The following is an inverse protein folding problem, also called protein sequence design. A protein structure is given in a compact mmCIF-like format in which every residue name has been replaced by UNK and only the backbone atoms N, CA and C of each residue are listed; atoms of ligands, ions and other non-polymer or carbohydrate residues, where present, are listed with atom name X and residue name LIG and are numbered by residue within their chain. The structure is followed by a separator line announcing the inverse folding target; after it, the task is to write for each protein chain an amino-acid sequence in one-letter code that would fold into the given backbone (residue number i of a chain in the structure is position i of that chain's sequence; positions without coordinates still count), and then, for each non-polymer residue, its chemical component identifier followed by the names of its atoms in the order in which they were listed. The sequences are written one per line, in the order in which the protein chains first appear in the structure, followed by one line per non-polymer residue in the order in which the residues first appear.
data_IF_287747524357
#
_entry.id   IF_287747524357
#
_cell.length_a   1.000
_cell.length_b   1.000
_cell.length_c   1.000
_cell.angle_alpha   90.00
_cell.angle_beta   90.00
_cell.angle_gamma   90.00
#
_symmetry.space_group_name_H-M   'P 1'
#
loop_
_entity.id
_entity.type
_entity.pdbx_description
1 polymer ?
#
# COMPACT_ATOMS: atom_id res chain seq x y z
N UNK A 1 17.73 -8.06 21.95
CA UNK A 1 17.73 -8.29 20.24
C UNK A 1 18.40 -7.00 19.72
N UNK A 2 16.89 -6.36 19.45
CA UNK A 2 16.88 -5.44 18.04
C UNK A 2 17.72 -4.36 18.87
N UNK A 3 17.57 -3.67 20.00
CA UNK A 3 18.43 -3.18 20.67
C UNK A 3 19.62 -3.01 20.57
N UNK A 4 20.28 -4.54 20.86
CA UNK A 4 21.40 -4.99 20.37
C UNK A 4 22.02 -5.00 19.05
N UNK A 5 21.61 -5.21 18.40
CA UNK A 5 21.52 -5.40 16.80
C UNK A 5 22.07 -4.11 16.17
N UNK A 6 21.74 -2.92 16.61
CA UNK A 6 21.61 -1.59 16.69
C UNK A 6 23.46 -0.98 17.12
N UNK A 7 22.73 -1.70 18.33
CA UNK A 7 24.29 -1.34 18.98
C UNK A 7 25.24 -1.75 18.99
N UNK A 8 25.85 -3.33 18.09
CA UNK A 8 26.39 -3.76 17.62
C UNK A 8 26.56 -2.99 15.76
N UNK A 9 26.05 -1.96 15.90
CA UNK A 9 25.96 -1.33 14.15
C UNK A 9 25.58 -2.33 13.06
N UNK A 10 25.03 -3.40 13.12
CA UNK A 10 24.50 -4.14 12.18
C UNK A 10 23.76 -4.21 11.27
N UNK A 11 22.96 -2.80 11.60
CA UNK A 11 21.97 -1.96 11.20
C UNK A 11 22.65 -1.39 9.67
N UNK A 12 23.85 -0.99 9.51
CA UNK A 12 24.45 -0.09 8.51
C UNK A 12 25.32 -0.75 7.87
N UNK A 13 25.33 -2.32 8.05
CA UNK A 13 26.33 -3.25 7.41
C UNK A 13 25.78 -4.73 7.23
N UNK A 14 25.89 -5.11 5.73
CA UNK A 14 25.56 -6.09 5.14
C UNK A 14 26.67 -7.07 5.38
N UNK A 15 27.72 -6.84 6.17
CA UNK A 15 28.71 -8.42 6.42
C UNK A 15 28.23 -9.12 7.36
N UNK A 16 27.88 -10.42 7.06
CA UNK A 16 27.71 -11.16 8.56
C UNK A 16 28.45 -11.29 9.66
N UNK A 17 28.25 -11.41 10.71
CA UNK A 17 29.25 -11.25 11.71
C UNK A 17 29.44 -12.22 12.76
N UNK A 18 30.89 -13.16 13.07
CA UNK A 18 30.67 -13.68 13.90
C UNK A 18 30.32 -13.84 15.30
N UNK A 19 30.03 -14.25 16.14
CA UNK A 19 30.21 -14.34 17.94
C UNK A 19 31.86 -13.71 18.17
N UNK A 20 32.60 -14.43 17.62
CA UNK A 20 34.22 -13.92 17.82
C UNK A 20 34.47 -12.94 17.70
N UNK A 21 33.87 -11.97 16.15
CA UNK A 21 33.96 -10.46 16.29
C UNK A 21 33.77 -9.56 16.40
N UNK A 22 32.59 -9.84 17.31
CA UNK A 22 31.83 -8.95 18.23
C UNK A 22 33.13 -8.15 19.05
N UNK A 23 32.73 -7.00 19.80
CA UNK A 23 33.04 -6.13 20.24
C UNK A 23 33.19 -6.15 21.98
N UNK A 24 31.40 -6.60 22.05
CA UNK A 24 31.23 -6.86 23.27
C UNK A 24 31.13 -8.16 23.87
N UNK A 25 31.43 -8.58 24.87
CA UNK A 25 31.28 -10.37 25.36
C UNK A 25 30.00 -10.43 25.35
N UNK A 26 29.38 -11.68 25.13
CA UNK A 26 28.18 -12.36 24.59
C UNK A 26 27.76 -12.71 26.44
N UNK A 27 28.61 -12.73 27.10
CA UNK A 27 27.85 -12.43 28.53
C UNK A 27 27.38 -11.14 28.91
N UNK A 28 27.64 -10.21 29.20
CA UNK A 28 27.38 -8.95 28.76
C UNK A 28 26.14 -8.56 27.75
N UNK A 29 25.96 -8.93 26.80
CA UNK A 29 24.45 -9.53 25.56
C UNK A 29 23.77 -9.96 26.32
N UNK A 30 22.24 -9.50 26.56
CA UNK A 30 21.27 -9.78 27.11
C UNK A 30 20.66 -11.48 26.68
N UNK A 31 20.94 -11.41 25.24
CA UNK A 31 19.76 -12.15 24.61
C UNK A 31 21.02 -13.84 24.94
N UNK A 32 21.79 -13.14 24.33
CA UNK A 32 22.92 -14.55 24.66
C UNK A 32 22.82 -15.09 26.43
N UNK A 33 23.21 -13.84 27.54
CA UNK A 33 22.89 -14.41 28.80
C UNK A 33 21.79 -15.20 29.32
N UNK A 34 20.31 -14.07 28.92
CA UNK A 34 19.30 -15.01 29.37
C UNK A 34 19.00 -16.18 28.83
N UNK A 35 18.86 -16.11 27.08
CA UNK A 35 19.15 -17.03 26.25
C UNK A 35 19.75 -18.31 25.69
N UNK A 36 20.33 -17.53 24.65
CA UNK A 36 21.13 -18.17 24.06
C UNK A 36 22.40 -19.36 24.88
N UNK A 37 22.57 -18.71 25.38
CA UNK A 37 24.19 -19.32 26.54
C UNK A 37 23.61 -20.44 27.74
N UNK A 38 22.03 -20.23 27.94
CA UNK A 38 21.36 -21.55 28.51
C UNK A 38 21.09 -22.57 27.95
N UNK A 39 20.83 -22.12 26.71
CA UNK A 39 20.42 -23.12 25.52
C UNK A 39 21.61 -23.96 25.49
N UNK A 40 22.83 -23.48 25.54
CA UNK A 40 23.89 -25.02 25.30
C UNK A 40 24.68 -23.78 24.15
N UNK A 41 24.02 -22.50 22.90
CA UNK A 41 25.10 -22.25 22.19
C UNK A 41 26.18 -21.48 22.72
N UNK A 42 27.02 -20.95 21.91
CA UNK A 42 28.44 -21.24 22.28
C UNK A 42 29.09 -19.82 21.08
N UNK A 43 28.62 -20.00 19.82
CA UNK A 43 29.19 -19.32 18.89
C UNK A 43 28.20 -19.17 17.86
N UNK A 44 28.08 -18.43 16.35
CA UNK A 44 26.96 -18.72 15.49
C UNK A 44 27.26 -17.25 14.81
N UNK A 45 26.65 -17.05 13.76
CA UNK A 45 26.67 -16.10 12.58
C UNK A 45 25.24 -15.70 12.57
N UNK A 46 25.56 -13.94 12.06
CA UNK A 46 24.52 -13.22 12.29
C UNK A 46 24.61 -12.14 11.34
N UNK A 47 23.55 -11.88 10.59
CA UNK A 47 23.64 -10.73 9.73
C UNK A 47 21.78 -10.18 9.46
N UNK A 48 22.19 -8.87 9.39
CA UNK A 48 21.09 -8.14 9.10
C UNK A 48 20.52 -8.39 7.53
N UNK A 49 19.42 -8.43 7.22
CA UNK A 49 18.39 -8.91 6.10
C UNK A 49 18.12 -7.29 5.30
N UNK A 50 18.18 -6.96 4.17
CA UNK A 50 17.31 -5.79 3.63
C UNK A 50 16.60 -5.71 2.40
N UNK A 51 15.90 -5.00 2.08
CA UNK A 51 15.06 -5.21 0.83
C UNK A 51 15.96 -4.43 -0.42
N UNK A 52 15.73 -4.52 -1.57
CA UNK A 52 16.15 -4.08 -2.40
C UNK A 52 16.46 -2.70 -2.44
N UNK A 53 15.53 -1.90 -2.06
CA UNK A 53 15.89 -0.08 -1.47
C UNK A 53 16.03 -0.23 -0.15
N UNK A 54 17.25 -0.68 0.14
CA UNK A 54 17.70 -0.48 1.77
C UNK A 54 17.29 -0.79 3.33
N UNK A 55 15.51 -0.72 2.87
CA UNK A 55 14.64 -1.18 3.91
C UNK A 55 15.24 -2.40 4.57
N UNK A 56 15.48 -2.41 6.47
CA UNK A 56 15.86 -3.42 7.11
C UNK A 56 14.48 -4.30 7.18
N UNK A 57 14.44 -5.66 6.98
CA UNK A 57 13.60 -7.13 6.83
C UNK A 57 13.64 -7.82 8.21
N UNK A 58 14.76 -7.99 9.07
CA UNK A 58 14.72 -8.55 10.17
C UNK A 58 16.65 -8.56 10.10
N UNK A 59 16.55 -9.71 10.95
CA UNK A 59 17.55 -10.43 11.22
C UNK A 59 17.85 -11.94 11.57
N UNK A 60 18.81 -12.20 10.89
CA UNK A 60 19.01 -13.78 10.53
C UNK A 60 20.34 -14.05 11.61
N UNK A 61 20.19 -15.13 12.42
CA UNK A 61 21.20 -15.69 12.76
C UNK A 61 20.88 -17.75 12.82
N UNK A 62 22.56 -17.41 12.89
CA UNK A 62 23.02 -19.11 12.28
C UNK A 62 23.81 -19.37 13.75
N UNK A 63 22.98 -20.48 14.85
CA UNK A 63 23.77 -20.70 16.59
C UNK A 63 24.03 -22.05 16.10
N UNK A 64 24.92 -22.50 17.09
CA UNK A 64 26.12 -23.61 16.98
C UNK A 64 26.13 -23.83 18.72
N UNK A 65 26.23 -25.14 19.41
CA UNK A 65 26.84 -25.33 20.52
C UNK A 65 28.32 -25.47 20.72
N UNK A 66 28.76 -25.80 19.65
CA UNK A 66 30.49 -25.93 19.56
C UNK A 66 31.01 -24.38 19.89
N UNK A 67 31.67 -24.02 20.35
CA UNK A 67 32.46 -23.13 20.55
C UNK A 67 33.49 -22.70 19.31
N UNK A 68 33.85 -23.50 18.11
CA UNK A 68 34.38 -23.66 16.83
C UNK A 68 33.59 -22.40 16.17
N UNK A 69 34.73 -21.53 16.01
CA UNK A 69 34.81 -20.29 15.19
C UNK A 69 34.52 -20.17 13.42
N UNK A 70 32.90 -20.29 12.81
CA UNK A 70 32.72 -20.41 11.47
C UNK A 70 33.27 -19.85 10.77
N UNK A 71 34.14 -20.39 10.23
CA UNK A 71 35.45 -20.12 8.98
C UNK A 71 35.09 -19.20 8.09
N UNK A 72 35.95 -18.53 7.83
CA UNK A 72 35.58 -17.21 6.20
C UNK A 72 34.43 -17.82 5.46
N UNK A 73 34.81 -19.12 5.03
CA UNK A 73 33.98 -19.19 3.76
C UNK A 73 32.41 -19.40 4.41
N UNK A 74 31.93 -19.65 5.46
CA UNK A 74 31.16 -20.00 5.77
C UNK A 74 30.38 -18.69 5.65
N UNK A 75 31.24 -17.45 6.57
CA UNK A 75 30.74 -16.33 6.58
C UNK A 75 30.77 -15.65 4.79
N UNK A 76 31.11 -15.54 4.27
CA UNK A 76 30.98 -15.26 2.84
C UNK A 76 30.02 -15.96 2.19
N UNK A 77 30.03 -17.60 2.56
CA UNK A 77 28.11 -18.08 1.91
C UNK A 77 27.11 -17.71 2.24
N UNK A 78 27.27 -17.07 3.84
CA UNK A 78 26.12 -16.27 3.91
C UNK A 78 25.74 -15.08 3.85
N UNK A 79 27.06 -14.16 3.77
CA UNK A 79 26.75 -12.79 2.76
C UNK A 79 26.10 -12.84 1.34
N UNK A 80 26.63 -13.81 0.10
CA UNK A 80 26.07 -14.52 -0.76
C UNK A 80 24.20 -14.64 -0.26
N UNK A 81 23.93 -15.54 -0.11
CA UNK A 81 22.59 -15.85 0.38
C UNK A 81 21.74 -14.93 0.73
N UNK A 82 22.17 -13.32 1.67
CA UNK A 82 21.38 -13.13 2.41
C UNK A 82 20.25 -11.49 0.83
N UNK A 83 21.02 -11.09 0.03
CA UNK A 83 19.85 -11.01 -0.58
C UNK A 83 18.62 -11.46 -1.72
N UNK A 84 19.29 -13.28 -1.63
CA UNK A 84 17.86 -14.01 -2.05
C UNK A 84 17.52 -14.00 -0.97
N UNK A 85 17.99 -14.08 0.44
CA UNK A 85 16.82 -14.29 1.16
C UNK A 85 16.29 -13.14 1.81
N UNK A 86 16.66 -11.70 2.02
CA UNK A 86 16.12 -10.51 1.89
C UNK A 86 15.03 -10.61 0.63
N UNK A 87 15.33 -10.87 -0.68
CA UNK A 87 14.22 -10.82 -1.15
C UNK A 87 12.96 -11.71 -1.37
N UNK A 88 12.95 -12.88 -0.90
CA UNK A 88 12.24 -13.84 0.04
C UNK A 88 11.29 -14.01 0.86
N UNK A 89 11.50 -12.83 1.89
CA UNK A 89 10.76 -12.69 2.91
C UNK A 89 10.48 -11.03 3.11
N UNK A 90 10.59 -10.72 1.78
CA UNK A 90 10.45 -8.72 1.58
C UNK A 90 8.93 -8.98 1.41
N UNK A 91 8.06 -8.62 2.33
CA UNK A 91 6.48 -8.54 2.49
C UNK A 91 5.78 -7.68 1.87
N UNK A 92 6.41 -6.73 1.13
CA UNK A 92 6.07 -5.87 0.07
C UNK A 92 5.93 -6.04 -1.12
N UNK A 93 6.84 -7.45 -1.43
CA UNK A 93 7.41 -7.97 -2.47
C UNK A 93 5.73 -8.15 -3.18
N UNK A 94 4.74 -9.06 -2.51
CA UNK A 94 3.50 -9.22 -3.02
C UNK A 94 2.72 -8.00 -3.56
N UNK A 95 3.02 -7.09 -2.65
CA UNK A 95 1.76 -6.02 -2.50
C UNK A 95 2.53 -5.39 -4.34
N UNK A 96 3.94 -5.19 -4.47
CA UNK A 96 4.29 -4.41 -5.41
C UNK A 96 4.04 -4.91 -6.53
N UNK A 97 4.21 -6.39 -6.46
CA UNK A 97 3.89 -7.03 -8.31
C UNK A 97 2.29 -6.66 -8.26
N UNK A 98 1.44 -6.85 -7.50
CA UNK A 98 -0.08 -6.75 -7.49
C UNK A 98 -0.54 -5.25 -8.04
N UNK A 99 0.24 -4.45 -7.69
CA UNK A 99 0.49 -2.68 -8.23
C UNK A 99 0.83 -2.80 -9.58
N UNK A 100 2.04 -3.61 -10.24
CA UNK A 100 2.83 -3.50 -10.93
C UNK A 100 1.68 -4.04 -12.10
N UNK A 101 0.27 -4.89 -12.03
CA UNK A 101 -0.73 -5.27 -12.78
C UNK A 101 -1.73 -4.45 -13.08
N UNK A 102 -1.46 -3.04 -12.31
CA UNK A 102 -2.49 -2.00 -12.81
C UNK A 102 -1.83 -0.89 -13.81
N UNK A 103 -2.23 -0.98 -15.27
CA UNK A 103 -1.74 -0.27 -16.43
C UNK A 103 -1.54 1.04 -16.25
N UNK A 104 -0.15 1.76 -16.38
CA UNK A 104 0.09 2.74 -16.37
C UNK A 104 0.24 3.61 -15.00
N UNK A 105 0.30 2.48 -14.16
CA UNK A 105 0.64 3.11 -13.16
C UNK A 105 1.71 4.23 -12.06
N UNK A 106 1.37 5.90 -11.98
CA UNK A 106 2.58 6.48 -11.90
C UNK A 106 2.61 7.03 -10.38
N UNK A 107 1.82 6.22 -9.68
CA UNK A 107 2.40 6.60 -8.01
C UNK A 107 1.93 5.80 -7.11
N UNK A 108 1.94 4.80 -6.05
CA UNK A 108 1.14 3.79 -5.34
C UNK A 108 1.71 4.01 -3.75
N UNK A 109 0.92 3.51 -2.69
CA UNK A 109 1.10 3.71 -1.61
C UNK A 109 0.14 1.97 -1.21
N UNK A 110 0.96 1.70 0.44
CA UNK A 110 0.13 0.73 0.99
C UNK A 110 -1.03 1.59 2.68
N UNK A 111 -2.19 1.09 2.57
CA UNK A 111 -2.59 1.70 3.61
C UNK A 111 -2.72 0.98 4.64
N UNK A 112 -2.58 1.20 6.01
CA UNK A 112 -2.27 0.37 7.26
C UNK A 112 -3.39 0.65 7.95
N UNK A 113 -3.64 -0.19 8.91
CA UNK A 113 -4.45 0.02 9.82
C UNK A 113 -4.63 1.38 10.64
N UNK A 114 -3.64 2.28 10.80
CA UNK A 114 -3.16 3.09 11.28
C UNK A 114 -3.67 4.42 9.87
N UNK A 115 -3.93 5.90 10.58
CA UNK A 115 -3.52 6.43 9.55
C UNK A 115 -2.52 6.66 8.65
N UNK A 116 -1.53 6.14 8.82
CA UNK A 116 -0.21 6.02 8.39
C UNK A 116 -0.33 5.64 6.94
N UNK A 117 0.30 5.87 6.08
CA UNK A 117 0.82 5.43 4.26
C UNK A 117 2.48 4.52 4.55
N UNK A 118 2.33 3.81 3.78
CA UNK A 118 3.84 3.21 3.76
C UNK A 118 4.09 3.35 1.48
N UNK A 119 5.26 4.18 1.66
CA UNK A 119 5.81 4.12 0.49
C UNK A 119 5.69 2.42 -0.10
N UNK A 120 4.88 2.55 -1.61
CA UNK A 120 4.90 1.16 -2.15
C UNK A 120 6.67 1.56 -3.36
N UNK A 121 7.79 0.39 -3.39
CA UNK A 121 8.54 0.43 -3.99
C UNK A 121 8.72 0.64 -5.30
N UNK A 122 9.28 1.09 -5.87
CA UNK A 122 9.24 1.00 -7.39
C UNK A 122 8.10 2.17 -8.18
N UNK A 123 7.13 3.06 -7.22
CA UNK A 123 6.45 3.83 -7.85
C UNK A 123 7.19 5.34 -6.77
N UNK A 124 6.86 6.33 -7.49
CA UNK A 124 7.35 7.80 -7.09
C UNK A 124 5.92 8.02 -6.03
N UNK A 125 6.20 9.43 -5.11
CA UNK A 125 5.25 9.79 -4.30
C UNK A 125 4.35 10.40 -5.25
N UNK A 126 3.10 11.02 -4.46
CA UNK A 126 2.03 11.99 -5.06
C UNK A 126 0.97 12.47 -4.27
N UNK A 127 1.58 13.63 -4.51
CA UNK A 127 0.27 14.57 -3.32
C UNK A 127 -0.84 14.21 -2.63
N UNK A 128 -1.76 13.52 -3.59
CA UNK A 128 -3.49 12.71 -3.61
C UNK A 128 -2.82 11.73 -2.71
N UNK A 129 -1.96 10.74 -2.80
CA UNK A 129 -1.73 9.77 -1.89
C UNK A 129 -0.38 9.73 -0.09
N UNK A 130 -0.80 11.35 -0.12
CA UNK A 130 -0.60 11.82 1.64
C UNK A 130 -1.31 11.32 2.31
N UNK A 131 -0.68 10.98 3.71
CA UNK A 131 -1.30 10.87 4.60
C UNK A 131 -2.79 11.58 5.00
N UNK A 132 -3.94 11.39 5.37
CA UNK A 132 -4.62 12.29 5.65
C UNK A 132 -5.27 13.12 4.09
N UNK A 133 -5.18 12.78 3.06
CA UNK A 133 -5.68 12.68 2.21
C UNK A 133 -7.23 12.64 1.79
N UNK A 134 -8.05 13.37 1.07
CA UNK A 134 -9.33 12.83 0.54
C UNK A 134 -9.51 12.11 -0.21
N UNK A 135 -8.69 11.38 -0.58
CA UNK A 135 -8.25 10.44 -1.98
C UNK A 135 -8.18 9.15 -0.87
N UNK A 136 -6.97 9.41 0.09
CA UNK A 136 -6.86 7.90 0.63
C UNK A 136 -7.93 7.53 1.64
N UNK A 137 -8.71 8.82 2.20
CA UNK A 137 -9.90 8.61 2.69
C UNK A 137 -10.88 7.66 2.09
N UNK A 138 -11.48 8.28 0.51
CA UNK A 138 -12.36 7.69 -0.02
C UNK A 138 -11.99 6.60 -0.43
N UNK A 139 -10.45 6.08 -0.43
CA UNK A 139 -9.80 4.83 -0.61
C UNK A 139 -10.43 3.39 0.13
N UNK A 140 -10.34 3.72 1.17
CA UNK A 140 -10.49 2.93 2.50
C UNK A 140 -11.95 2.80 2.88
N UNK A 141 -12.57 3.19 2.46
CA UNK A 141 -13.92 2.86 2.05
C UNK A 141 -14.77 2.40 0.57
N UNK A 142 -14.17 2.66 -0.39
CA UNK A 142 -14.57 2.08 -1.32
C UNK A 142 -13.89 0.57 -2.29
N UNK A 143 -13.27 0.03 -0.95
CA UNK A 143 -12.65 -1.32 -1.21
C UNK A 143 -14.06 -2.60 -1.42
N UNK A 144 -14.27 -2.73 -2.12
CA UNK A 144 -15.32 -3.80 -2.00
C UNK A 144 -15.14 -4.95 -3.27
N UNK A 145 -14.67 -6.02 -2.64
CA UNK A 145 -13.78 -7.21 -2.88
C UNK A 145 -12.54 -7.03 -3.32
N UNK A 146 -11.95 -7.95 -4.25
CA UNK A 146 -10.38 -7.72 -4.42
C UNK A 146 -9.73 -6.33 -5.21
N UNK A 147 -10.08 -5.94 -5.84
CA UNK A 147 -10.37 -4.34 -6.59
C UNK A 147 -11.11 -3.52 -6.59
N UNK A 148 -11.20 -2.27 -6.38
CA UNK A 148 -12.20 -1.22 -6.44
C UNK A 148 -11.15 -0.08 -7.43
N UNK A 149 -12.10 0.60 -8.08
CA UNK A 149 -11.58 1.75 -8.70
C UNK A 149 -12.45 2.67 -8.93
N UNK A 150 -11.98 4.27 -8.90
CA UNK A 150 -12.78 5.82 -8.80
C UNK A 150 -12.03 6.63 -9.53
N UNK A 151 -12.37 7.68 -10.01
CA UNK A 151 -11.94 9.24 -10.38
C UNK A 151 -12.11 9.81 -9.27
N UNK A 152 -10.82 10.60 -8.68
CA UNK A 152 -10.19 11.55 -8.09
C UNK A 152 -9.98 12.98 -9.04
N UNK A 153 -10.87 13.78 -9.12
CA UNK A 153 -10.47 15.22 -9.37
C UNK A 153 -8.96 15.62 -9.75
N UNK A 154 -8.02 16.25 -10.47
CA UNK A 154 -6.65 16.47 -10.85
C UNK A 154 -5.94 17.19 -11.50
N UNK A 155 -6.77 18.97 -11.56
CA UNK A 155 -6.60 19.91 -12.55
C UNK A 155 -5.66 20.30 -13.45
N UNK A 156 -4.92 19.40 -11.98
CA UNK A 156 -3.10 19.54 -13.20
C UNK A 156 -2.62 18.48 -13.96
N UNK A 157 -3.68 17.09 -13.70
CA UNK A 157 -3.22 16.24 -14.33
C UNK A 157 -4.21 16.31 -16.54
N UNK A 158 -3.31 15.66 -17.05
CA UNK A 158 -3.80 15.40 -18.05
C UNK A 158 -5.54 15.12 -18.29
N UNK A 159 -6.38 15.24 -18.78
CA UNK A 159 -7.46 15.15 -18.68
C UNK A 159 -8.65 15.54 -17.62
N UNK A 160 -7.71 15.72 -16.58
CA UNK A 160 -8.65 16.42 -14.99
C UNK A 160 -8.90 15.47 -13.74
N UNK A 161 -8.15 14.12 -14.39
CA UNK A 161 -8.44 13.56 -13.61
C UNK A 161 -7.59 12.41 -13.19
N UNK A 162 -7.09 11.54 -11.90
CA UNK A 162 -6.63 10.49 -11.76
C UNK A 162 -7.40 9.22 -11.81
N UNK A 163 -7.06 8.12 -12.26
CA UNK A 163 -7.86 6.76 -11.69
C UNK A 163 -7.13 6.51 -10.09
N UNK A 164 -8.28 6.46 -9.51
CA UNK A 164 -7.04 5.24 -8.10
C UNK A 164 -7.65 4.12 -8.21
N UNK A 165 -6.99 3.19 -7.72
CA UNK A 165 -7.22 1.94 -7.92
C UNK A 165 -6.66 1.19 -6.60
N UNK A 166 -8.00 0.56 -5.49
CA UNK A 166 -7.39 0.40 -4.62
C UNK A 166 -7.11 -1.30 -4.72
N UNK A 167 -6.75 -2.08 -4.31
CA UNK A 167 -6.26 -3.35 -4.34
C UNK A 167 -6.50 -4.36 -3.16
N UNK A 168 -6.83 -5.24 -2.98
CA UNK A 168 -6.65 -6.23 -1.77
C UNK A 168 -5.00 -6.71 -1.57
N UNK A 169 -5.00 -6.20 -0.03
CA UNK A 169 -3.51 -7.10 -0.02
C UNK A 169 -3.61 -8.52 -0.27
N UNK A 170 -2.16 -9.54 -0.81
CA UNK A 170 -2.34 -10.85 -0.45
C UNK A 170 -2.22 -10.84 0.82
N UNK A 171 -2.89 -12.06 0.89
CA UNK A 171 -2.62 -12.91 2.47
C UNK A 171 -1.08 -12.92 3.28
N UNK A 172 0.16 -13.26 2.40
CA UNK A 172 1.07 -13.25 2.77
C UNK A 172 1.89 -12.07 3.30
N UNK A 173 1.53 -10.37 3.54
CA UNK A 173 1.41 -9.60 3.95
C UNK A 173 1.40 -9.23 5.97
N UNK A 174 1.94 -8.70 6.39
CA UNK A 174 1.56 -8.02 7.53
C UNK A 174 0.14 -8.02 7.68
N UNK A 175 -0.81 -8.26 8.88
CA UNK A 175 -1.44 -7.97 9.08
C UNK A 175 -2.29 -6.43 9.45
N UNK A 176 -1.58 -5.54 9.69
CA UNK A 176 -1.33 -4.12 9.65
C UNK A 176 -1.13 -3.59 8.54
N UNK A 177 -1.26 -3.73 7.55
CA UNK A 177 -1.87 -3.75 6.04
C UNK A 177 -2.73 -3.74 5.45
N UNK A 178 -3.40 -2.86 4.62
CA UNK A 178 -5.42 -3.47 4.58
C UNK A 178 -5.48 -3.23 3.09
N UNK A 179 -4.97 -2.31 2.74
CA UNK A 179 -5.08 -2.10 0.65
C UNK A 179 -4.28 -1.20 0.21
N UNK A 180 -3.23 -2.01 -1.33
CA UNK A 180 -2.64 -1.49 -2.02
C UNK A 180 -3.75 -0.35 -2.55
N UNK A 181 -2.80 1.16 -2.96
CA UNK A 181 -3.71 2.49 -3.55
C UNK A 181 -2.58 2.91 -4.60
N UNK A 182 -3.09 2.47 -6.10
CA UNK A 182 -2.36 3.19 -6.74
C UNK A 182 -3.14 4.16 -7.94
N UNK A 183 -2.23 5.22 -8.33
CA UNK A 183 -2.83 6.21 -9.37
C UNK A 183 -1.92 5.88 -10.76
N UNK A 184 -3.46 6.14 -11.65
CA UNK A 184 -3.00 6.31 -12.89
C UNK A 184 -3.56 6.88 -13.85
N UNK A 185 -3.24 7.61 -14.99
CA UNK A 185 -3.36 8.90 -15.51
C UNK A 185 -5.16 8.23 -16.19
N UNK A 186 -6.34 8.76 -16.32
CA UNK A 186 -7.78 9.04 -16.90
C UNK A 186 -8.11 9.01 -18.00
N UNK A 187 -7.83 8.56 -19.07
CA UNK A 187 -8.04 8.49 -20.89
C UNK A 187 -8.81 8.47 -21.60
N UNK A 188 -9.88 7.88 -20.34
CA UNK A 188 -11.27 7.03 -21.58
C UNK A 188 -12.60 7.31 -20.20
N UNK A 189 -13.25 8.48 -20.50
CA UNK A 189 -14.06 9.07 -19.43
C UNK A 189 -15.63 9.14 -20.72
N UNK A 190 -15.77 8.21 -21.69
CA UNK A 190 -17.04 7.67 -22.21
C UNK A 190 -18.03 9.26 -22.17
N UNK A 191 -17.45 10.27 -22.60
CA UNK A 191 -17.98 11.14 -22.97
C UNK A 191 -18.85 12.15 -21.62
N UNK A 192 -18.46 11.71 -19.89
CA UNK A 192 -19.67 11.91 -19.04
C UNK A 192 -18.66 13.20 -18.68
N UNK A 193 -19.36 13.93 -18.15
CA UNK A 193 -19.62 15.08 -17.72
C UNK A 193 -18.88 15.36 -16.22
N UNK A 194 -18.49 16.10 -15.68
CA UNK A 194 -18.09 16.32 -14.15
C UNK A 194 -19.07 16.00 -12.98
N UNK A 195 -20.13 16.80 -13.35
CA UNK A 195 -21.40 16.28 -12.65
C UNK A 195 -21.87 14.83 -13.26
N UNK A 196 -21.56 14.17 -14.00
CA UNK A 196 -22.08 12.97 -13.78
C UNK A 196 -21.69 12.31 -13.28
N UNK A 197 -20.49 12.22 -13.40
CA UNK A 197 -19.74 11.39 -12.19
C UNK A 197 -20.12 11.73 -10.50
N UNK A 198 -20.17 12.46 -10.28
CA UNK A 198 -20.54 13.17 -8.69
C UNK A 198 -21.97 12.27 -8.72
N UNK A 199 -22.84 12.25 -9.50
CA UNK A 199 -24.03 11.94 -9.41
C UNK A 199 -24.62 10.65 -9.55
N UNK A 200 -23.18 9.86 -10.23
CA UNK A 200 -23.21 8.40 -10.17
C UNK A 200 -22.20 7.76 -9.13
N UNK A 201 -21.19 8.15 -8.19
CA UNK A 201 -20.94 8.47 -7.20
C UNK A 201 -22.09 8.48 -5.94
N UNK A 202 -22.90 9.26 -6.18
CA UNK A 202 -24.18 9.34 -5.12
C UNK A 202 -25.13 8.40 -6.00
N UNK A 203 -25.57 8.23 -6.59
CA UNK A 203 -26.01 6.57 -7.12
C UNK A 203 -25.46 4.86 -6.56
N UNK A 204 -24.20 4.89 -6.64
CA UNK A 204 -23.26 3.72 -6.15
C UNK A 204 -23.24 3.65 -4.69
N UNK A 205 -23.61 5.05 -3.74
CA UNK A 205 -23.58 4.68 -2.65
C UNK A 205 -24.82 4.90 -1.91
N UNK A 206 -25.94 4.48 -2.99
CA UNK A 206 -27.52 4.81 -2.62
C UNK A 206 -28.16 5.49 -2.27
N UNK A 207 -27.42 6.66 -3.13
CA UNK A 207 -28.53 8.13 -2.40
C UNK A 207 -29.72 8.13 -3.68
N UNK A 208 -31.03 8.28 -2.75
CA UNK A 208 -32.14 8.72 -3.71
C UNK A 208 -31.97 10.42 -4.10
N UNK A 209 -32.88 10.50 -5.42
CA UNK A 209 -32.78 11.92 -6.26
C UNK A 209 -32.66 12.89 -5.43
N UNK A 210 -33.68 13.16 -4.30
CA UNK A 210 -33.50 14.30 -3.43
C UNK A 210 -32.42 14.57 -2.39
N UNK A 211 -31.59 13.63 -1.92
CA UNK A 211 -30.28 13.49 -1.11
C UNK A 211 -29.26 13.80 -1.72
N UNK A 212 -29.17 13.32 -2.98
CA UNK A 212 -28.58 13.61 -3.50
C UNK A 212 -28.51 15.30 -4.31
N UNK A 213 -29.50 15.63 -4.48
CA UNK A 213 -29.95 17.03 -5.21
C UNK A 213 -29.20 17.93 -3.85
N UNK A 214 -29.61 17.51 -3.04
CA UNK A 214 -29.42 18.79 -1.31
C UNK A 214 -27.42 18.76 -1.28
N UNK A 215 -26.99 17.34 -1.64
CA UNK A 215 -25.33 17.13 -1.57
C UNK A 215 -24.70 18.14 -1.87
N UNK A 216 -25.46 17.78 -3.61
CA UNK A 216 -24.92 18.71 -4.66
C UNK A 216 -25.75 19.79 -5.10
N UNK A 217 -26.44 20.43 -3.83
CA UNK A 217 -27.09 21.82 -4.24
C UNK A 217 -27.70 22.32 -5.23
N UNK A 218 -28.23 21.54 -5.98
CA UNK A 218 -29.05 21.03 -7.15
C UNK A 218 -30.83 20.98 -6.85
N UNK A 219 -31.74 21.23 -8.18
CA UNK A 219 -33.19 20.26 -7.49
C UNK A 219 -33.31 19.16 -8.36
N UNK A 220 -34.36 18.07 -7.56
CA UNK A 220 -33.99 16.90 -7.37
C UNK A 220 -34.18 16.57 -9.08
N UNK A 221 -34.93 17.72 -9.74
CA UNK A 221 -35.52 17.61 -10.95
C UNK A 221 -34.00 17.75 -12.16
N UNK A 222 -32.71 18.52 -11.34
CA UNK A 222 -32.06 18.46 -12.46
C UNK A 222 -31.14 17.02 -12.51
N UNK A 223 -31.43 16.13 -10.95
CA UNK A 223 -30.36 14.92 -10.57
C UNK A 223 -31.43 14.43 -11.87
N UNK A 224 -32.59 13.83 -12.18
CA UNK A 224 -33.05 13.37 -13.05
C UNK A 224 -33.00 13.84 -14.39
N UNK A 225 -32.41 14.85 -14.71
CA UNK A 225 -32.14 14.89 -16.09
C UNK A 225 -30.43 14.13 -16.10
N UNK A 226 -29.51 14.72 -15.12
CA UNK A 226 -28.52 14.19 -15.15
C UNK A 226 -28.01 12.69 -15.26
N UNK A 227 -29.32 11.61 -14.53
CA UNK A 227 -29.30 10.10 -14.72
C UNK A 227 -30.18 9.80 -16.41
N UNK A 228 -30.94 10.61 -17.05
CA UNK A 228 -31.43 10.66 -18.44
C UNK A 228 -29.95 10.36 -19.03
N UNK A 229 -29.37 11.32 -19.53
CA UNK A 229 -28.00 11.57 -19.63
C UNK A 229 -26.65 10.72 -19.52
N UNK A 230 -26.72 10.04 -18.62
CA UNK A 230 -25.58 9.04 -18.11
C UNK A 230 -26.89 7.73 -18.43
N UNK A 231 -27.64 7.77 -18.19
CA UNK A 231 -28.07 6.20 -18.75
C UNK A 231 -27.93 6.28 -20.28
N UNK A 232 -28.17 6.96 -21.11
CA UNK A 232 -27.69 7.15 -22.54
C UNK A 232 -26.33 7.50 -22.87
N UNK A 233 -25.16 7.45 -22.31
CA UNK A 233 -24.09 7.48 -22.45
C UNK A 233 -23.14 6.09 -21.73
N UNK A 234 -23.71 5.43 -20.85
CA UNK A 234 -23.35 4.65 -20.39
C UNK A 234 -24.01 3.26 -21.00
N UNK A 235 -25.08 3.37 -22.09
CA UNK A 235 -26.12 2.46 -22.56
C UNK A 235 -26.58 1.60 -21.85
N UNK A 236 -26.98 2.01 -20.91
CA UNK A 236 -27.86 1.39 -19.64
C UNK A 236 -29.57 1.36 -19.88
N UNK A 237 -29.83 0.87 -19.44
CA UNK A 237 -31.50 0.52 -19.09
C UNK A 237 -32.14 1.19 -17.91
N UNK A 238 -31.30 1.21 -16.67
CA UNK A 238 -31.86 1.28 -15.32
C UNK A 238 -30.43 2.06 -14.77
N UNK A 239 -31.13 3.01 -13.98
CA UNK A 239 -30.44 3.37 -12.81
C UNK A 239 -29.32 2.17 -12.23
N UNK A 240 -29.83 0.88 -11.49
CA UNK A 240 -29.13 0.17 -11.16
C UNK A 240 -27.67 -0.49 -12.18
N UNK A 241 -28.20 -0.21 -13.12
CA UNK A 241 -27.44 -0.95 -14.34
C UNK A 241 -26.29 0.40 -14.59
N UNK A 242 -26.81 1.40 -14.61
CA UNK A 242 -25.74 3.05 -15.11
C UNK A 242 -24.69 2.42 -13.27
N UNK A 243 -25.43 2.35 -12.37
CA UNK A 243 -24.59 2.38 -11.36
C UNK A 243 -23.47 1.28 -11.18
N UNK A 244 -23.85 -0.05 -11.47
CA UNK A 244 -22.96 -1.23 -11.73
C UNK A 244 -22.09 -1.32 -12.81
N UNK A 245 -22.15 -0.31 -13.75
CA UNK A 245 -21.46 -0.11 -14.76
C UNK A 245 -20.10 1.10 -14.42
N UNK A 246 -20.36 1.86 -14.42
CA UNK A 246 -19.89 3.04 -13.59
C UNK A 246 -19.03 2.28 -12.65
N UNK A 247 -19.34 1.53 -11.89
CA UNK A 247 -18.68 1.32 -10.40
C UNK A 247 -17.30 0.22 -11.02
N UNK A 248 -17.68 -0.72 -12.26
CA UNK A 248 -17.13 -1.57 -12.67
C UNK A 248 -16.16 -1.05 -13.66
N UNK A 249 -15.91 0.21 -14.07
CA UNK A 249 -15.33 1.32 -14.93
C UNK A 249 -14.79 1.95 -14.12
N UNK A 250 -14.80 2.29 -12.92
CA UNK A 250 -14.49 2.87 -11.80
C UNK A 250 -15.07 4.34 -12.82
N UNK A 251 -15.60 4.87 -13.26
CA UNK A 251 -16.27 6.22 -14.12
C UNK A 251 -17.07 6.96 -12.81
N UNK A 252 -16.82 7.28 -11.81
CA UNK A 252 -17.51 7.83 -10.53
C UNK A 252 -16.51 8.92 -9.88
N UNK A 253 -17.06 9.86 -9.03
CA UNK A 253 -16.33 10.40 -7.98
C UNK A 253 -16.94 9.64 -6.89
N UNK A 254 -16.38 9.40 -5.66
CA UNK A 254 -16.95 8.87 -4.56
C UNK A 254 -17.49 9.84 -3.43
N UNK A 255 -18.34 9.46 -2.44
CA UNK A 255 -19.18 10.88 -1.86
C UNK A 255 -18.21 11.66 -1.16
N UNK A 256 -16.98 10.99 -0.56
CA UNK A 256 -15.99 11.18 0.70
C UNK A 256 -14.62 12.80 -0.47
N UNK A 257 -15.04 12.41 -1.50
CA UNK A 257 -14.52 13.57 -2.84
C UNK A 257 -15.07 14.82 -3.40
N UNK A 258 -16.68 14.44 -2.59
CA UNK A 258 -17.63 15.92 -3.27
C UNK A 258 -17.00 16.73 -2.29
N UNK A 259 -16.79 17.74 -2.66
CA UNK A 259 -16.66 19.14 -1.92
C UNK A 259 -18.11 19.29 -0.45
N UNK A 260 -17.87 19.63 0.17
CA UNK A 260 -18.14 19.44 1.57
C UNK A 260 -19.46 21.09 1.00
N UNK A 261 -20.80 21.29 1.38
CA UNK A 261 -21.39 22.76 2.19
C UNK A 261 -20.46 22.58 3.19
N UNK A 262 -19.42 23.79 3.23
CA UNK A 262 -18.78 23.92 4.66
C UNK A 262 -17.28 24.47 4.68
N UNK A 263 -16.20 24.08 3.52
CA UNK A 263 -15.32 24.01 3.86
C UNK A 263 -14.68 24.97 2.77
N UNK A 264 -14.72 26.55 2.74
CA UNK A 264 -14.52 27.54 2.48
C UNK A 264 -13.87 28.62 3.95
#
# INVERSE_FOLDING_TARGET
MVDEIEQLGMTRSHTPLRVADLSTPISEMRSWAECLSPAGFREGLGMCLFAADGRLLGFLGLLTGSPTVPAPADRDLLAALGPALGRAIDPLRSATAAAQLVHAATAGVILTLSPDVLALPGLPDHAALRAGSPVLVAARETLDGPQSSFLAPAPTEPGGYLRVTVLEVPDNVPHHLTAIVVLSPSHDLQGLTHREFEVLGLLIAGYHNTEAAQRLNVTPRTIATHIEHILIKLDACSRALAAVRAQRRGLYIPPALLAHPGSA
#
